data_IF_679270390909
#
_entry.id   IF_679270390909
#
_cell.length_a   1.000
_cell.length_b   1.000
_cell.length_c   1.000
_cell.angle_alpha   90.00
_cell.angle_beta   90.00
_cell.angle_gamma   90.00
#
_symmetry.space_group_name_H-M   'P 1'
#
loop_
_entity.id
_entity.type
_entity.pdbx_description
1 polymer ?
#
# COMPACT_ATOMS: atom_id res chain seq x y z
N UNK A 1 20.57 9.69 -23.60
CA UNK A 1 20.74 10.20 -22.14
C UNK A 1 20.16 9.44 -21.18
N UNK A 2 21.07 9.11 -19.89
CA UNK A 2 20.31 8.38 -19.29
C UNK A 2 19.64 9.48 -18.24
N UNK A 3 18.29 9.38 -17.42
CA UNK A 3 18.41 10.61 -16.38
C UNK A 3 18.82 10.15 -15.27
N UNK A 4 19.74 11.04 -14.62
CA UNK A 4 19.78 10.84 -12.89
C UNK A 4 18.48 10.56 -11.97
N UNK A 5 18.78 9.56 -11.07
CA UNK A 5 18.20 9.36 -9.85
C UNK A 5 18.21 10.94 -8.85
N UNK A 6 16.70 10.94 -8.68
CA UNK A 6 16.38 12.58 -7.54
C UNK A 6 16.57 11.33 -6.01
N UNK A 7 17.47 12.74 -5.04
CA UNK A 7 17.86 12.00 -4.19
C UNK A 7 16.77 12.61 -2.74
N UNK A 8 16.30 11.92 -2.05
CA UNK A 8 15.52 12.09 -1.12
C UNK A 8 15.36 13.39 0.05
N UNK A 9 15.04 14.58 0.23
CA UNK A 9 15.18 15.44 1.50
C UNK A 9 14.77 15.14 2.45
N UNK A 10 16.23 15.08 3.54
CA UNK A 10 15.79 15.01 4.50
C UNK A 10 15.30 16.35 5.45
N UNK A 11 13.93 16.37 5.90
CA UNK A 11 13.59 17.38 6.88
C UNK A 11 14.33 17.29 8.09
N UNK A 12 14.64 18.47 8.32
CA UNK A 12 15.17 18.81 9.78
C UNK A 12 14.48 18.91 10.96
N UNK A 13 15.13 18.33 12.02
CA UNK A 13 14.22 18.41 13.53
C UNK A 13 15.09 19.76 13.64
N UNK A 14 14.10 20.70 14.33
CA UNK A 14 14.21 21.96 15.04
C UNK A 14 14.42 21.71 16.82
N UNK A 15 15.60 21.73 17.25
CA UNK A 15 16.05 21.55 18.34
C UNK A 15 15.71 22.75 19.38
N UNK A 16 15.01 22.69 20.44
CA UNK A 16 14.90 24.08 21.83
C UNK A 16 14.71 23.38 23.64
N UNK A 17 14.80 23.53 24.25
CA UNK A 17 16.03 24.27 24.66
C UNK A 17 16.16 24.22 26.33
N UNK A 18 17.10 24.27 26.80
CA UNK A 18 17.45 24.37 27.74
C UNK A 18 16.68 24.84 29.35
N UNK A 19 16.65 24.02 30.26
CA UNK A 19 15.85 24.77 31.43
C UNK A 19 16.00 23.84 32.76
N UNK A 20 17.33 24.35 33.08
CA UNK A 20 18.08 24.27 34.67
C UNK A 20 17.31 24.67 36.13
N UNK A 21 16.46 23.78 36.62
CA UNK A 21 16.22 24.62 38.01
C UNK A 21 16.52 23.37 39.21
N UNK A 22 17.12 23.19 39.95
CA UNK A 22 17.28 22.50 41.29
C UNK A 22 16.56 22.67 42.37
N UNK A 23 16.69 20.75 42.93
CA UNK A 23 16.92 20.35 44.55
C UNK A 23 15.47 20.53 44.81
N UNK A 24 15.25 19.18 45.30
CA UNK A 24 14.27 18.90 46.71
C UNK A 24 14.33 17.76 47.08
N UNK A 25 15.28 17.37 48.06
CA UNK A 25 15.04 16.10 48.59
C UNK A 25 13.95 15.65 48.96
N UNK A 26 12.87 14.33 49.04
CA UNK A 26 12.02 14.02 50.00
C UNK A 26 12.40 12.13 49.51
N UNK A 27 12.59 11.62 50.67
CA UNK A 27 12.68 10.22 50.44
C UNK A 27 11.29 9.62 50.42
N UNK A 28 10.74 9.09 49.65
CA UNK A 28 9.32 8.02 49.70
C UNK A 28 9.82 6.76 48.88
N UNK A 29 9.74 5.73 50.06
CA UNK A 29 9.89 4.14 49.45
C UNK A 29 9.19 3.72 48.39
N UNK A 30 9.91 3.60 47.31
CA UNK A 30 9.48 3.00 45.50
C UNK A 30 9.20 1.84 46.32
N UNK A 31 7.69 1.29 46.18
CA UNK A 31 7.14 0.20 46.28
C UNK A 31 7.70 -0.19 44.85
N UNK A 32 7.97 -1.06 44.89
CA UNK A 32 8.74 -2.24 43.28
C UNK A 32 7.53 -2.27 42.60
N UNK A 33 7.15 -1.76 41.61
CA UNK A 33 6.51 -1.29 40.47
C UNK A 33 7.24 -2.86 39.78
N UNK A 34 7.00 -3.78 39.35
CA UNK A 34 6.94 -4.81 38.95
C UNK A 34 6.86 -4.25 37.27
N UNK A 35 6.98 -4.29 36.34
CA UNK A 35 7.41 -3.63 35.10
C UNK A 35 6.24 -5.19 34.67
N UNK A 36 4.92 -4.47 34.33
CA UNK A 36 3.97 -5.35 33.62
C UNK A 36 4.71 -5.39 32.23
N UNK A 37 4.52 -7.26 32.53
CA UNK A 37 4.79 -7.45 30.80
C UNK A 37 3.84 -7.35 29.86
N UNK A 38 3.41 -6.33 29.54
CA UNK A 38 2.19 -5.89 28.89
C UNK A 38 3.78 -6.27 27.47
N UNK A 39 3.97 -7.31 26.46
CA UNK A 39 3.67 -6.96 25.22
C UNK A 39 4.31 -5.84 24.59
N UNK A 40 5.19 -5.71 24.59
CA UNK A 40 5.79 -4.24 23.85
C UNK A 40 5.35 -5.15 22.69
N UNK A 41 3.47 -4.65 21.43
CA UNK A 41 3.45 -4.54 20.55
C UNK A 41 3.92 -4.52 19.31
N UNK A 42 5.30 -5.05 19.01
CA UNK A 42 6.40 -4.73 17.68
C UNK A 42 4.78 -4.40 16.51
N UNK A 43 4.81 -3.04 16.46
CA UNK A 43 4.21 -2.58 15.31
C UNK A 43 4.94 -2.97 14.01
N UNK A 44 4.42 -4.32 13.43
CA UNK A 44 4.77 -4.39 12.23
C UNK A 44 4.82 -3.88 11.31
N UNK A 45 5.83 -3.14 10.64
CA UNK A 45 5.99 -2.12 9.64
C UNK A 45 5.07 -3.05 8.10
N UNK A 46 4.04 -2.69 7.80
CA UNK A 46 3.47 -2.85 6.40
C UNK A 46 4.26 -2.56 5.33
N UNK A 47 5.03 -2.93 4.86
CA UNK A 47 6.14 -2.71 3.46
C UNK A 47 5.13 -2.63 2.59
N UNK A 48 5.39 -1.96 1.68
CA UNK A 48 4.79 -1.59 0.13
C UNK A 48 4.98 -2.70 -0.47
N UNK A 49 4.51 -3.34 -1.42
CA UNK A 49 4.82 -4.22 -2.45
C UNK A 49 4.68 -3.98 -3.58
N UNK A 50 6.22 -3.44 -4.35
CA UNK A 50 6.14 -3.33 -5.74
C UNK A 50 6.15 -4.34 -6.56
N UNK A 51 5.09 -4.11 -7.70
CA UNK A 51 4.55 -4.72 -8.65
C UNK A 51 5.13 -4.04 -10.10
N UNK A 52 4.35 -4.52 -11.47
CA UNK A 52 4.64 -4.19 -12.40
C UNK A 52 2.88 -4.54 -12.89
N UNK A 53 2.77 -4.09 -14.14
CA UNK A 53 1.19 -4.63 -14.49
C UNK A 53 1.88 -5.28 -15.98
N UNK A 54 1.08 -6.64 -15.71
CA UNK A 54 1.69 -7.70 -17.11
C UNK A 54 0.26 -8.06 -17.92
N UNK A 55 -0.87 -7.95 -17.36
CA UNK A 55 -1.90 -7.93 -18.78
C UNK A 55 -3.17 -7.12 -17.79
N UNK A 56 -3.95 -7.14 -18.81
CA UNK A 56 -5.13 -6.18 -18.73
C UNK A 56 -6.38 -6.51 -19.65
N UNK A 57 -7.50 -6.30 -19.61
CA UNK A 57 -8.84 -6.77 -20.48
C UNK A 57 -8.78 -5.73 -21.69
N UNK A 58 -9.19 -4.62 -21.30
CA UNK A 58 -9.28 -3.41 -21.97
C UNK A 58 -8.61 -2.32 -21.56
N UNK A 59 -8.63 -1.11 -22.59
CA UNK A 59 -8.46 0.40 -21.55
C UNK A 59 -8.14 1.25 -22.75
N UNK A 60 -8.56 2.71 -21.99
CA UNK A 60 -8.78 4.03 -22.69
C UNK A 60 -7.12 4.46 -23.21
N UNK A 61 -7.03 5.46 -24.52
CA UNK A 61 -5.88 5.55 -24.51
C UNK A 61 -5.29 6.61 -23.39
N UNK A 62 -6.07 7.16 -23.35
CA UNK A 62 -5.93 8.41 -22.01
C UNK A 62 -5.86 8.01 -21.06
N UNK A 63 -6.18 6.72 -20.49
CA UNK A 63 -5.99 6.17 -18.96
C UNK A 63 -5.52 4.36 -19.02
N UNK A 64 -4.05 4.43 -19.85
CA UNK A 64 -3.40 3.24 -19.63
C UNK A 64 -3.35 2.40 -18.07
N UNK A 65 -3.32 1.20 -18.54
CA UNK A 65 -3.18 0.45 -17.13
C UNK A 65 -2.05 1.06 -16.54
N UNK A 66 -0.55 0.57 -17.15
CA UNK A 66 0.56 1.64 -16.35
C UNK A 66 0.23 2.70 -15.47
N UNK A 67 -0.99 3.72 -16.15
CA UNK A 67 -1.21 4.43 -14.93
C UNK A 67 -1.71 4.61 -13.65
N UNK A 68 -1.60 3.03 -13.31
CA UNK A 68 -1.55 2.47 -12.59
C UNK A 68 -0.59 2.48 -11.43
N UNK A 69 0.87 2.90 -12.19
CA UNK A 69 2.31 2.94 -11.33
C UNK A 69 2.79 4.43 -11.32
N UNK A 70 1.73 5.09 -11.36
CA UNK A 70 1.68 6.47 -11.74
C UNK A 70 1.74 7.25 -10.02
N UNK A 71 2.01 7.97 -9.66
CA UNK A 71 0.86 8.88 -8.87
C UNK A 71 0.12 9.74 -9.01
N UNK A 72 -1.04 9.61 -8.96
CA UNK A 72 -2.49 10.00 -9.54
C UNK A 72 -2.79 9.68 -10.98
N UNK A 73 -1.92 8.79 -11.33
CA UNK A 73 -2.61 8.06 -12.30
C UNK A 73 -3.63 6.98 -12.40
N UNK A 74 -4.26 6.77 -13.49
CA UNK A 74 -5.70 5.75 -13.39
C UNK A 74 -5.52 4.76 -14.13
N UNK A 75 -6.57 3.63 -14.67
CA UNK A 75 -6.58 3.14 -15.72
C UNK A 75 -8.33 2.89 -15.69
N UNK A 76 -9.11 2.98 -17.28
CA UNK A 76 -10.18 2.72 -17.37
C UNK A 76 -10.05 2.02 -18.57
N UNK A 77 -10.97 0.76 -17.94
CA UNK A 77 -11.91 0.02 -18.96
C UNK A 77 -12.16 1.04 -20.44
N UNK A 78 -12.13 0.20 -21.65
CA UNK A 78 -12.23 1.22 -23.00
C UNK A 78 -14.27 0.83 -22.93
N UNK A 79 -14.65 -0.63 -22.83
CA UNK A 79 -15.91 -0.84 -22.90
C UNK A 79 -17.24 -0.78 -21.83
N UNK A 80 -16.34 0.14 -21.00
CA UNK A 80 -17.34 0.21 -19.43
C UNK A 80 -18.90 0.23 -19.82
N UNK A 81 -18.97 0.83 -21.04
CA UNK A 81 -21.06 1.50 -21.02
C UNK A 81 -21.79 -0.19 -21.42
N UNK A 82 -20.67 -0.60 -21.99
CA UNK A 82 -21.60 -1.81 -22.93
C UNK A 82 -21.76 -2.97 -22.49
N UNK A 83 -22.21 -3.43 -21.56
CA UNK A 83 -23.13 -4.41 -20.53
C UNK A 83 -21.60 -5.17 -19.45
N UNK A 84 -22.73 -6.07 -18.87
CA UNK A 84 -21.66 -7.04 -17.67
C UNK A 84 -20.39 -7.35 -18.75
N UNK A 85 -19.27 -6.43 -18.73
CA UNK A 85 -18.31 -7.31 -18.84
C UNK A 85 -16.99 -7.33 -17.58
N UNK A 86 -16.43 -8.08 -17.48
CA UNK A 86 -15.74 -8.42 -16.31
C UNK A 86 -14.31 -7.93 -16.66
N UNK A 87 -14.08 -6.64 -16.53
CA UNK A 87 -12.78 -5.60 -17.08
C UNK A 87 -11.73 -6.43 -15.73
N UNK A 88 -10.42 -6.16 -16.20
CA UNK A 88 -9.73 -6.84 -15.08
C UNK A 88 -8.27 -6.42 -15.38
N UNK A 89 -7.13 -5.94 -14.68
CA UNK A 89 -5.82 -5.72 -14.83
C UNK A 89 -5.20 -6.99 -13.89
N UNK A 90 -3.98 -7.19 -14.16
CA UNK A 90 -3.11 -8.26 -13.99
C UNK A 90 -1.81 -8.07 -13.06
N UNK A 91 -1.68 -7.76 -12.07
CA UNK A 91 -0.62 -7.56 -11.55
C UNK A 91 0.39 -8.77 -10.63
N UNK A 92 1.73 -7.73 -11.16
CA UNK A 92 2.98 -9.02 -11.00
C UNK A 92 3.67 -8.81 -9.82
N UNK A 93 3.61 -8.58 -8.56
CA UNK A 93 4.57 -8.85 -7.60
C UNK A 93 6.15 -9.15 -8.43
N UNK A 94 6.82 -7.92 -7.73
CA UNK A 94 8.52 -7.88 -7.99
C UNK A 94 9.15 -7.60 -6.95
N UNK A 95 10.25 -8.62 -6.55
CA UNK A 95 11.10 -8.84 -5.42
C UNK A 95 10.64 -10.45 -4.87
N UNK A 96 10.87 -10.75 -3.48
CA UNK A 96 10.86 -11.43 -2.72
C UNK A 96 9.87 -12.60 -3.12
N UNK A 97 9.96 -13.83 -3.42
CA UNK A 97 9.03 -14.62 -3.80
C UNK A 97 9.35 -15.94 -2.74
N UNK A 98 8.20 -16.31 -2.15
CA UNK A 98 6.92 -15.85 -1.69
C UNK A 98 6.43 -14.31 -1.06
N UNK A 99 5.81 -13.62 -1.82
CA UNK A 99 5.18 -12.59 -1.27
C UNK A 99 4.15 -12.88 -0.40
N UNK A 100 3.62 -12.48 0.60
CA UNK A 100 2.24 -12.79 1.52
C UNK A 100 1.22 -10.83 0.95
N UNK A 101 0.57 -10.92 0.35
CA UNK A 101 -0.46 -9.78 0.38
C UNK A 101 -1.72 -9.73 1.24
N UNK A 102 -1.27 -8.88 2.85
CA UNK A 102 -1.94 -8.79 3.81
C UNK A 102 -3.34 -7.77 3.32
N UNK A 103 -2.77 -6.44 2.53
CA UNK A 103 -4.39 -5.99 2.08
C UNK A 103 -4.09 -5.40 0.62
N UNK A 104 -4.67 -4.72 0.34
CA UNK A 104 -5.04 -4.16 -1.18
C UNK A 104 -6.22 -2.90 -0.72
N UNK A 105 -5.13 -1.48 -1.33
CA UNK A 105 -5.58 -0.20 -1.30
C UNK A 105 -5.99 0.31 -2.56
N UNK A 106 -7.03 0.53 -3.11
CA UNK A 106 -8.23 1.17 -4.03
C UNK A 106 -8.66 2.57 -4.16
N UNK A 107 -7.81 3.39 -4.84
CA UNK A 107 -7.99 4.60 -4.58
C UNK A 107 -9.42 4.59 -5.86
N UNK A 108 -10.18 5.31 -5.71
CA UNK A 108 -11.64 5.64 -6.56
C UNK A 108 -11.74 6.44 -7.17
N UNK A 109 -12.29 6.91 -8.27
CA UNK A 109 -12.46 8.33 -8.30
C UNK A 109 -14.19 8.72 -8.41
N UNK A 110 -14.70 9.24 -7.11
CA UNK A 110 -15.81 9.58 -6.66
C UNK A 110 -16.89 9.65 -7.49
N UNK A 111 -16.73 8.91 -9.08
CA UNK A 111 -17.68 9.24 -10.35
C UNK A 111 -18.49 8.14 -10.77
N UNK A 112 -19.47 8.13 -11.50
CA UNK A 112 -19.90 6.82 -11.55
C UNK A 112 -19.38 5.99 -12.34
N UNK A 113 -18.10 6.18 -12.56
CA UNK A 113 -16.88 5.18 -13.23
C UNK A 113 -15.92 3.98 -12.30
N UNK A 114 -16.91 4.63 -11.23
CA UNK A 114 -16.06 3.35 -10.09
C UNK A 114 -16.42 2.28 -9.63
N UNK A 115 -15.57 1.15 -9.83
CA UNK A 115 -16.64 -0.58 -9.85
C UNK A 115 -17.38 -0.34 -8.66
N UNK A 116 -18.33 -0.88 -8.66
CA UNK A 116 -19.37 -1.16 -8.14
C UNK A 116 -19.04 -2.86 -6.99
N UNK A 117 -18.16 -3.38 -8.02
CA UNK A 117 -18.00 -5.01 -7.38
C UNK A 117 -16.52 -5.14 -7.76
N UNK A 118 -15.71 -5.85 -6.72
CA UNK A 118 -14.50 -5.50 -7.22
C UNK A 118 -14.28 -7.29 -6.43
N UNK A 119 -13.39 -8.12 -7.54
CA UNK A 119 -12.86 -9.17 -6.63
C UNK A 119 -11.57 -9.20 -6.94
N UNK A 120 -10.52 -9.77 -5.88
CA UNK A 120 -8.83 -9.80 -6.30
C UNK A 120 -8.79 -11.46 -6.54
N UNK A 121 -8.12 -11.88 -6.92
CA UNK A 121 -7.50 -13.45 -7.28
C UNK A 121 -6.00 -12.86 -7.54
N UNK A 122 -5.60 -14.50 -7.10
CA UNK A 122 -4.14 -14.40 -6.76
C UNK A 122 -3.34 -15.89 -8.04
N UNK A 123 -2.63 -15.95 -8.48
CA UNK A 123 -1.78 -17.07 -8.39
C UNK A 123 -0.76 -17.26 -8.55
N UNK A 124 0.05 -18.67 -7.73
CA UNK A 124 1.20 -18.58 -7.37
C UNK A 124 2.22 -18.90 -8.76
N UNK A 125 1.61 -19.66 -9.64
CA UNK A 125 2.38 -20.03 -10.90
C UNK A 125 2.70 -18.91 -12.19
N UNK A 126 1.63 -18.33 -12.57
CA UNK A 126 1.83 -17.53 -13.56
C UNK A 126 0.40 -16.68 -13.99
N UNK A 127 0.97 -15.36 -14.59
CA UNK A 127 0.02 -14.53 -14.82
C UNK A 127 -1.49 -14.56 -15.76
N UNK A 128 -1.51 -16.14 -16.24
CA UNK A 128 -2.37 -17.01 -16.98
C UNK A 128 -3.12 -17.97 -16.04
N UNK A 129 -2.84 -17.86 -15.00
CA UNK A 129 -3.41 -18.31 -13.78
C UNK A 129 -2.60 -19.93 -13.82
N UNK A 130 -3.39 -21.12 -13.15
CA UNK A 130 -5.30 -20.95 -12.50
C UNK A 130 -4.57 -20.30 -11.30
N UNK A 131 -6.00 -19.23 -11.65
CA UNK A 131 -6.60 -18.43 -10.41
C UNK A 131 -7.57 -18.74 -9.26
N UNK A 132 -6.97 -18.25 -8.32
CA UNK A 132 -7.68 -18.81 -6.96
C UNK A 132 -8.04 -17.12 -6.46
N UNK A 133 -9.48 -17.21 -5.87
CA UNK A 133 -10.00 -15.95 -5.22
C UNK A 133 -9.92 -15.49 -3.98
N UNK A 134 -9.22 -14.43 -3.53
CA UNK A 134 -8.83 -13.82 -1.85
C UNK A 134 -9.62 -13.47 -1.36
N UNK A 135 -10.38 -12.28 -2.52
CA UNK A 135 -10.86 -11.29 -1.64
C UNK A 135 -12.55 -10.97 -2.59
N UNK A 136 -13.13 -10.44 -2.20
CA UNK A 136 -14.63 -9.87 -3.17
C UNK A 136 -14.93 -8.83 -2.24
N UNK A 137 -15.27 -7.73 -2.84
CA UNK A 137 -15.73 -6.31 -2.56
C UNK A 137 -17.19 -5.52 -3.32
N UNK A 138 -18.13 -5.29 -2.38
CA UNK A 138 -18.77 -4.63 -3.16
C UNK A 138 -19.50 -3.65 -2.71
#
# INVERSE_FOLDING_TARGET
>A
SEPEPIQPHRLREEGAGVGTRQAGRHSIVDDGVVPDPREEEEEEEDDDLIFRVVRYSSQLDDHPATGLLELGGCWEAADAGLGQVEEFVVLELLGQSPACVSAVSLALPGSEAAPRHCRVHYSASSPEGPWKEAWDFD
#
